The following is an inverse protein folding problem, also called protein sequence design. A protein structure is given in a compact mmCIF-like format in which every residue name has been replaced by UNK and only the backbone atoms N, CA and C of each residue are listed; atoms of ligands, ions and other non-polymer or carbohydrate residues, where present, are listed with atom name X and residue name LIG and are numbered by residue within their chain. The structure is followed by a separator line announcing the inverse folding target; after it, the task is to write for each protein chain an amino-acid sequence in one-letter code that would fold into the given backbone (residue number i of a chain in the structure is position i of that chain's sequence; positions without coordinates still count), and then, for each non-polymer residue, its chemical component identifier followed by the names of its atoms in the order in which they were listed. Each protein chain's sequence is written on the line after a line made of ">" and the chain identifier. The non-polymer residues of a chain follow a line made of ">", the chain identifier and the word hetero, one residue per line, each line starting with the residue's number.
data_IF_580179744216
#
_entry.id   IF_580179744216
#
_cell.length_a   1.000
_cell.length_b   1.000
_cell.length_c   1.000
_cell.angle_alpha   90.00
_cell.angle_beta   90.00
_cell.angle_gamma   90.00
#
_symmetry.space_group_name_H-M   'P 1'
#
loop_
_entity.id
_entity.type
_entity.pdbx_description
1 polymer ?
#
# COMPACT_ATOMS: atom_id res chain seq x y z
N UNK A 1 1.57 4.01 -10.83
CA UNK A 1 0.20 4.65 -10.05
C UNK A 1 -0.68 3.68 -9.05
N UNK A 2 -1.31 3.65 -8.06
CA UNK A 2 -2.27 2.68 -7.87
C UNK A 2 -3.20 3.85 -7.51
N UNK A 3 -4.73 3.25 -8.16
CA UNK A 3 -5.89 4.36 -7.73
C UNK A 3 -6.40 3.58 -6.74
N UNK A 4 -7.88 4.19 -6.07
CA UNK A 4 -8.22 3.62 -5.46
C UNK A 4 -9.63 3.22 -6.54
N UNK A 5 -10.43 3.12 -6.08
CA UNK A 5 -11.75 2.38 -7.03
C UNK A 5 -12.14 3.65 -7.50
N UNK A 6 -12.20 3.17 -8.86
CA UNK A 6 -12.70 4.32 -10.09
C UNK A 6 -13.95 3.67 -10.72
N UNK A 7 -14.60 2.92 -10.00
CA UNK A 7 -16.56 2.57 -11.04
C UNK A 7 -17.47 3.33 -10.52
N UNK A 8 -18.33 3.67 -10.87
CA UNK A 8 -19.69 3.87 -10.88
C UNK A 8 -19.87 3.33 -9.51
N UNK A 9 -20.46 4.57 -8.33
CA UNK A 9 -20.43 4.12 -6.81
C UNK A 9 -22.02 4.99 -6.65
N UNK A 10 -22.43 4.51 -5.42
CA UNK A 10 -23.13 5.46 -4.41
C UNK A 10 -22.54 6.15 -3.76
N UNK A 11 -21.29 5.99 -3.05
CA UNK A 11 -20.56 6.67 -2.09
C UNK A 11 -19.60 7.35 -2.76
N UNK A 12 -19.02 8.34 -1.83
CA UNK A 12 -17.23 8.95 -2.63
C UNK A 12 -16.24 8.36 -2.59
N UNK A 13 -16.13 7.00 -1.52
CA UNK A 13 -14.92 6.28 -1.42
C UNK A 13 -15.21 5.47 -2.50
N UNK A 14 -16.10 4.80 -3.23
CA UNK A 14 -16.32 4.03 -4.12
C UNK A 14 -15.90 2.23 -4.06
N UNK A 15 -16.05 1.74 -3.02
CA UNK A 15 -15.62 0.54 -2.22
C UNK A 15 -17.34 -0.22 -2.68
N UNK A 16 -17.92 0.15 -2.71
CA UNK A 16 -19.69 -0.17 -3.28
C UNK A 16 -19.88 -0.13 -4.83
N UNK A 17 -19.06 -0.41 -5.35
CA UNK A 17 -19.05 -0.79 -6.92
C UNK A 17 -20.82 -0.48 -7.26
N UNK A 18 -21.13 0.09 -8.09
CA UNK A 18 -22.51 0.50 -8.98
C UNK A 18 -22.28 -0.41 -10.12
N UNK A 19 -21.50 -0.03 -11.05
CA UNK A 19 -21.31 -0.86 -12.39
C UNK A 19 -19.56 -0.66 -12.94
N UNK A 20 -18.66 -2.01 -12.79
CA UNK A 20 -17.56 -2.55 -12.75
C UNK A 20 -17.73 -2.47 -14.82
N UNK A 21 -18.17 -1.77 -15.01
CA UNK A 21 -17.94 -1.44 -17.02
C UNK A 21 -17.79 0.09 -16.99
N UNK A 22 -18.13 1.02 -16.55
CA UNK A 22 -18.44 2.51 -15.98
C UNK A 22 -17.62 2.82 -15.20
N UNK A 23 -16.51 3.86 -15.85
CA UNK A 23 -16.35 5.01 -14.96
C UNK A 23 -17.01 6.03 -14.30
N UNK A 24 -16.62 6.32 -12.74
CA UNK A 24 -17.74 7.33 -12.00
C UNK A 24 -17.36 8.24 -12.76
N UNK A 25 -19.04 9.02 -13.23
CA UNK A 25 -19.06 10.12 -14.34
C UNK A 25 -17.82 11.47 -13.13
N UNK A 26 -18.02 11.45 -11.81
CA UNK A 26 -17.31 12.47 -11.45
C UNK A 26 -15.75 12.04 -11.40
N UNK A 27 -14.89 11.40 -12.32
CA UNK A 27 -13.88 11.16 -12.48
C UNK A 27 -13.68 11.16 -14.42
N UNK A 28 -15.14 11.43 -15.00
CA UNK A 28 -14.76 11.00 -16.13
C UNK A 28 -15.21 9.95 -16.61
N UNK A 29 -14.24 9.36 -17.79
CA UNK A 29 -15.47 8.16 -18.86
C UNK A 29 -14.07 7.31 -19.04
N UNK A 30 -14.34 5.88 -19.66
CA UNK A 30 -13.61 4.99 -19.91
C UNK A 30 -11.94 5.63 -21.21
N UNK A 31 -12.86 6.51 -21.65
CA UNK A 31 -11.53 7.42 -22.83
C UNK A 31 -10.49 7.78 -22.18
N UNK A 32 -11.00 9.03 -20.80
CA UNK A 32 -10.18 9.62 -20.05
C UNK A 32 -9.16 8.62 -19.16
N UNK A 33 -9.80 7.69 -18.77
CA UNK A 33 -8.70 6.23 -18.12
C UNK A 33 -7.90 6.09 -19.50
N UNK A 34 -8.33 5.80 -20.32
CA UNK A 34 -7.25 5.62 -21.81
C UNK A 34 -6.35 6.64 -21.77
N UNK A 35 -6.65 7.40 -21.69
CA UNK A 35 -5.41 8.92 -21.76
C UNK A 35 -4.72 8.99 -20.93
N UNK A 36 -5.02 8.82 -19.54
CA UNK A 36 -4.44 8.47 -18.10
C UNK A 36 -3.34 7.37 -18.44
N UNK A 37 -3.82 6.50 -18.98
CA UNK A 37 -3.16 5.08 -19.02
C UNK A 37 -1.96 5.71 -20.42
N UNK A 38 -2.05 5.99 -21.05
CA UNK A 38 -1.39 6.44 -22.35
C UNK A 38 -0.11 7.37 -21.61
N UNK A 39 -0.60 8.55 -21.45
CA UNK A 39 -0.11 9.51 -20.82
C UNK A 39 0.92 9.00 -19.73
N UNK A 40 0.55 8.10 -18.81
CA UNK A 40 1.41 7.49 -17.35
C UNK A 40 2.56 7.22 -18.22
N UNK A 41 1.94 5.41 -19.83
CA UNK A 41 3.25 5.23 -20.13
C UNK A 41 4.28 5.93 -20.80
N UNK A 42 3.70 6.94 -21.14
CA UNK A 42 5.21 8.01 -21.92
C UNK A 42 5.97 8.49 -21.10
N UNK A 43 5.74 8.37 -19.54
CA UNK A 43 6.85 8.86 -18.37
C UNK A 43 7.13 7.72 -17.69
N UNK A 44 7.33 6.45 -18.29
CA UNK A 44 7.30 4.92 -17.57
C UNK A 44 6.54 4.42 -16.59
N UNK A 45 5.07 5.33 -16.07
CA UNK A 45 4.41 4.63 -15.04
C UNK A 45 3.35 3.79 -15.74
N UNK A 46 3.32 3.05 -14.86
CA UNK A 46 2.07 2.09 -15.13
C UNK A 46 1.25 2.38 -14.16
N UNK A 47 -0.25 2.12 -14.35
CA UNK A 47 -1.85 2.50 -13.42
C UNK A 47 -2.13 1.08 -13.11
N UNK A 48 -2.35 0.94 -11.68
CA UNK A 48 -3.20 -0.34 -10.73
C UNK A 48 -4.54 0.04 -10.83
N UNK A 49 -5.56 -0.55 -10.84
CA UNK A 49 -6.69 -0.48 -10.62
C UNK A 49 -7.23 -1.56 -9.16
N UNK A 50 -8.04 -1.02 -8.57
CA UNK A 50 -8.73 -1.77 -7.05
C UNK A 50 -9.28 -2.60 -7.82
N UNK A 51 -9.57 -4.09 -7.36
CA UNK A 51 -10.39 -5.11 -7.95
C UNK A 51 -11.01 -5.41 -6.52
N UNK A 52 -12.79 -4.90 -6.33
CA UNK A 52 -13.41 -4.99 -5.30
C UNK A 52 -14.37 -6.21 -5.35
N UNK A 53 -13.97 -6.91 -5.55
CA UNK A 53 -15.11 -8.61 -5.70
C UNK A 53 -15.08 -9.30 -5.23
N UNK A 54 -15.15 -8.56 -3.94
CA UNK A 54 -15.69 -9.98 -2.75
C UNK A 54 -17.57 -9.46 -2.61
N UNK A 55 -17.94 -7.68 -2.89
CA UNK A 55 -19.13 -7.70 -2.48
C UNK A 55 -19.47 -6.46 -3.79
N UNK A 56 -20.48 -6.30 -3.91
CA UNK A 56 -20.80 -4.77 -4.56
C UNK A 56 -21.97 -3.92 -3.62
N UNK A 57 -22.29 -3.17 -4.11
CA UNK A 57 -22.81 -1.66 -3.91
C UNK A 57 -24.36 -2.77 -3.74
N UNK A 58 -25.29 -2.08 -2.49
CA UNK A 58 -26.31 -2.71 -2.87
C UNK A 58 -27.59 -1.83 -3.35
N UNK A 59 -26.90 -0.48 -4.31
CA UNK A 59 -27.53 0.38 -5.13
C UNK A 59 -26.88 -0.05 -6.54
N UNK A 60 -26.29 -1.10 -5.83
CA UNK A 60 -25.51 -1.35 -7.71
C UNK A 60 -26.91 -2.02 -8.66
N UNK A 61 -26.16 -1.76 -10.03
CA UNK A 61 -27.12 -2.66 -11.07
C UNK A 61 -27.37 -3.93 -10.71
N UNK A 62 -26.29 -4.69 -10.44
CA UNK A 62 -26.16 -6.45 -10.01
C UNK A 62 -27.68 -6.91 -9.17
N UNK A 63 -27.29 -5.95 -7.86
CA UNK A 63 -28.07 -6.00 -6.69
C UNK A 63 -29.38 -5.14 -6.76
N UNK A 64 -29.54 -3.83 -7.00
CA UNK A 64 -30.50 -3.07 -7.32
C UNK A 64 -31.41 -2.76 -6.33
N UNK A 65 -31.05 -2.72 -4.73
CA UNK A 65 -32.02 -2.53 -3.64
C UNK A 65 -33.34 -1.40 -3.93
N UNK A 66 -33.18 -0.02 -4.56
CA UNK A 66 -33.58 0.92 -4.20
C UNK A 66 -34.66 0.61 -6.02
N UNK A 67 -34.51 0.23 -6.88
CA UNK A 67 -35.14 -0.35 -8.48
C UNK A 67 -34.54 0.48 -9.09
N UNK A 68 -33.62 1.50 -8.90
CA UNK A 68 -32.77 2.68 -9.62
C UNK A 68 -32.63 2.23 -10.98
N UNK A 69 -32.31 0.95 -11.41
CA UNK A 69 -31.89 0.66 -13.05
C UNK A 69 -33.08 -0.02 -13.01
N UNK A 70 -33.41 0.42 -14.68
CA UNK A 70 -34.40 -0.66 -15.35
C UNK A 70 -34.59 -1.82 -15.42
N UNK A 71 -33.29 -2.33 -15.60
CA UNK A 71 -33.44 -3.90 -15.82
C UNK A 71 -33.16 -4.45 -14.01
N UNK A 72 -33.84 -5.59 -13.61
CA UNK A 72 -34.00 -6.57 -12.75
C UNK A 72 -32.61 -6.66 -12.06
N UNK A 73 -32.18 -6.14 -11.05
CA UNK A 73 -31.22 -6.31 -10.00
C UNK A 73 -31.40 -8.03 -9.23
N UNK A 74 -30.64 -8.49 -8.13
CA UNK A 74 -31.01 -9.53 -7.27
C UNK A 74 -32.01 -9.11 -6.35
N UNK A 75 -32.41 -7.84 -6.00
CA UNK A 75 -33.18 -7.72 -5.28
C UNK A 75 -35.03 -7.76 -5.69
N UNK A 76 -34.70 -7.76 -6.58
CA UNK A 76 -36.06 -7.69 -7.61
C UNK A 76 -36.34 -9.66 -8.08
N UNK A 77 -35.44 -10.65 -7.05
CA UNK A 77 -35.70 -12.20 -7.34
C UNK A 77 -34.99 -12.54 -8.98
N UNK A 78 -35.22 -13.96 -8.79
CA UNK A 78 -35.21 -14.94 -9.80
C UNK A 78 -34.82 -14.61 -11.24
N UNK A 79 -35.92 -13.65 -11.67
CA UNK A 79 -36.22 -13.12 -12.73
C UNK A 79 -34.42 -12.24 -13.31
N UNK A 80 -33.97 -11.76 -12.53
CA UNK A 80 -32.38 -10.85 -12.29
C UNK A 80 -31.65 -12.34 -13.00
N UNK A 81 -30.73 -11.98 -13.69
CA UNK A 81 -29.74 -12.58 -14.56
C UNK A 81 -28.38 -12.94 -13.29
N UNK A 82 -28.35 -11.90 -12.16
CA UNK A 82 -27.66 -11.73 -10.92
C UNK A 82 -28.21 -12.10 -9.96
N UNK A 83 -29.08 -12.53 -9.76
CA UNK A 83 -29.95 -13.11 -8.69
C UNK A 83 -28.99 -14.37 -7.84
N UNK A 84 -28.14 -15.37 -8.45
CA UNK A 84 -27.58 -16.69 -7.79
C UNK A 84 -25.90 -16.06 -7.34
N UNK A 85 -26.30 -14.11 -7.67
CA UNK A 85 -24.56 -13.68 -7.46
C UNK A 85 -24.20 -13.69 -5.64
N UNK A 86 -25.75 -13.83 -5.09
CA UNK A 86 -26.04 -13.12 -3.76
C UNK A 86 -26.61 -14.18 -3.07
N UNK A 87 -26.73 -14.53 -1.58
CA UNK A 87 -27.33 -15.53 -0.75
C UNK A 87 -28.58 -14.74 0.01
N UNK A 88 -29.53 -14.94 0.25
CA UNK A 88 -31.12 -14.17 0.77
C UNK A 88 -31.17 -15.38 2.34
N UNK A 89 -31.74 -14.64 3.06
CA UNK A 89 -32.15 -15.18 4.57
C UNK A 89 -32.93 -14.69 5.40
N UNK A 90 -34.26 -14.52 5.15
CA UNK A 90 -35.25 -14.27 3.59
C UNK A 90 -34.97 -13.53 3.07
N UNK A 91 -35.76 -13.81 1.74
CA UNK A 91 -35.85 -13.06 0.88
C UNK A 91 -36.84 -11.64 0.85
N UNK A 92 -36.49 -11.09 -0.09
CA UNK A 92 -35.66 -9.79 -0.46
C UNK A 92 -34.54 -9.13 0.90
N UNK A 93 -35.24 -9.46 2.25
CA UNK A 93 -34.89 -7.97 3.38
C UNK A 93 -33.60 -8.61 3.91
N UNK A 94 -33.20 -10.32 3.65
CA UNK A 94 -31.94 -10.66 5.01
C UNK A 94 -30.96 -11.19 3.82
N UNK A 95 -29.38 -10.90 3.82
CA UNK A 95 -28.70 -11.20 2.98
C UNK A 95 -27.28 -11.48 3.36
N UNK A 96 -26.59 -11.93 2.76
CA UNK A 96 -24.74 -11.95 3.24
C UNK A 96 -24.40 -10.76 2.44
N UNK A 97 -23.57 -10.25 3.72
CA UNK A 97 -23.51 -8.98 3.24
C UNK A 97 -21.74 -8.87 4.27
N UNK A 98 -20.58 -8.01 3.21
CA UNK A 98 -19.42 -7.99 4.06
C UNK A 98 -19.24 -7.02 5.17
N UNK A 99 -18.76 -8.26 6.10
CA UNK A 99 -19.30 -7.65 7.28
C UNK A 99 -20.70 -7.69 8.22
N UNK A 100 -21.77 -8.38 7.74
CA UNK A 100 -22.67 -7.73 8.18
C UNK A 100 -23.30 -6.26 7.72
N UNK A 101 -22.60 -5.35 6.70
CA UNK A 101 -22.80 -3.84 6.16
C UNK A 101 -23.89 -4.30 5.13
N UNK A 102 -25.02 -4.10 5.29
CA UNK A 102 -25.96 -4.10 4.93
C UNK A 102 -26.35 -3.65 3.23
N UNK A 103 -24.98 -2.38 3.22
CA UNK A 103 -24.78 -1.57 2.33
C UNK A 103 -23.60 -2.27 1.02
N UNK A 104 -23.27 -3.34 1.43
CA UNK A 104 -22.18 -4.07 0.80
C UNK A 104 -22.38 -5.65 0.70
N UNK A 105 -23.55 -6.02 0.16
CA UNK A 105 -24.16 -6.99 -0.25
C UNK A 105 -22.88 -8.16 -1.28
N UNK A 106 -22.37 -9.08 -0.24
CA UNK A 106 -21.00 -10.20 -0.84
C UNK A 106 -22.12 -10.76 -1.52
N UNK A 107 -20.91 -11.44 -2.75
CA UNK A 107 -21.34 -12.12 -3.98
C UNK A 107 -20.91 -13.75 -3.60
N UNK A 108 -21.13 -14.46 -3.94
CA UNK A 108 -20.67 -15.46 -4.32
C UNK A 108 -19.76 -15.90 -5.54
N UNK A 109 -18.54 -15.79 -4.86
CA UNK A 109 -17.29 -15.72 -6.17
C UNK A 109 -16.82 -17.15 -6.20
N UNK A 110 -18.30 -18.28 -6.15
CA UNK A 110 -17.80 -19.56 -6.93
C UNK A 110 -18.96 -19.79 -7.88
N UNK A 111 -19.89 -18.70 -7.50
CA UNK A 111 -20.94 -18.72 -9.00
C UNK A 111 -20.00 -18.65 -10.67
N UNK A 112 -20.43 -19.94 -11.13
CA UNK A 112 -19.69 -19.68 -12.41
C UNK A 112 -19.81 -18.44 -13.36
N UNK A 113 -21.24 -17.36 -13.25
CA UNK A 113 -21.70 -16.70 -14.14
C UNK A 113 -21.27 -14.99 -13.31
N UNK A 114 -20.90 -15.12 -12.47
CA UNK A 114 -19.97 -14.23 -11.68
C UNK A 114 -18.50 -14.38 -12.07
N UNK A 115 -17.84 -15.29 -12.07
CA UNK A 115 -16.47 -15.93 -12.41
C UNK A 115 -16.24 -15.41 -13.48
N UNK A 116 -17.41 -15.81 -14.76
CA UNK A 116 -17.23 -15.86 -16.11
C UNK A 116 -17.38 -14.13 -16.19
N UNK A 117 -18.11 -13.41 -15.38
CA UNK A 117 -17.87 -12.09 -16.14
C UNK A 117 -16.87 -10.97 -15.30
N UNK A 118 -16.40 -11.30 -14.35
CA UNK A 118 -15.49 -11.09 -13.92
C UNK A 118 -13.89 -11.05 -14.59
N UNK A 119 -13.81 -12.84 -14.77
CA UNK A 119 -12.47 -13.69 -14.86
C UNK A 119 -12.45 -14.07 -16.32
N UNK A 120 -13.18 -15.22 -16.35
CA UNK A 120 -12.93 -15.95 -17.71
C UNK A 120 -13.62 -15.83 -18.71
N UNK A 121 -14.37 -14.72 -19.07
CA UNK A 121 -15.08 -14.64 -20.26
C UNK A 121 -14.24 -13.35 -20.73
N UNK A 122 -14.76 -13.55 -22.56
CA UNK A 122 -13.41 -13.09 -23.18
C UNK A 122 -13.97 -11.08 -22.86
N UNK A 123 -14.85 -10.81 -22.67
CA UNK A 123 -14.81 -9.17 -22.15
C UNK A 123 -15.35 -9.18 -20.57
N UNK A 124 -14.46 -10.20 -20.40
CA UNK A 124 -14.08 -10.40 -18.71
C UNK A 124 -13.77 -8.70 -18.21
N UNK A 125 -14.62 -8.52 -16.72
CA UNK A 125 -13.89 -7.38 -15.79
C UNK A 125 -12.67 -6.91 -16.38
N UNK A 126 -11.59 -8.00 -15.52
CA UNK A 126 -9.95 -8.03 -15.40
C UNK A 126 -9.62 -7.69 -16.91
N UNK A 127 -10.16 -8.46 -18.24
CA UNK A 127 -9.54 -8.46 -19.37
C UNK A 127 -10.27 -6.87 -20.08
N UNK A 128 -11.15 -6.47 -19.82
CA UNK A 128 -11.58 -4.99 -20.27
C UNK A 128 -10.92 -3.82 -19.87
N UNK A 129 -10.25 -3.95 -18.30
CA UNK A 129 -9.77 -2.83 -18.20
C UNK A 129 -7.79 -2.87 -18.13
N UNK A 130 -7.40 -4.02 -18.92
CA UNK A 130 -6.20 -4.26 -19.02
C UNK A 130 -5.87 -3.92 -20.11
N UNK A 131 -6.84 -4.18 -21.45
CA UNK A 131 -7.38 -3.78 -22.96
C UNK A 131 -7.10 -2.38 -22.87
N UNK A 132 -7.69 -1.64 -21.67
CA UNK A 132 -8.17 -0.30 -21.72
C UNK A 132 -6.56 0.21 -21.53
N UNK A 133 -5.59 -0.05 -20.25
CA UNK A 133 -4.64 -0.05 -20.64
C UNK A 133 -3.82 0.47 -19.06
N UNK A 134 -4.69 -0.61 -18.08
CA UNK A 134 -4.24 -0.42 -16.43
C UNK A 134 -2.95 -1.98 -16.96
N UNK A 135 -2.32 -1.58 -16.10
CA UNK A 135 -0.84 -2.72 -16.04
C UNK A 135 -1.53 -3.69 -14.74
N UNK A 136 -2.14 -3.73 -13.78
CA UNK A 136 -1.66 -4.29 -12.70
C UNK A 136 -3.40 -4.12 -11.86
N UNK A 137 -3.71 -5.26 -10.88
CA UNK A 137 -4.95 -4.94 -10.50
C UNK A 137 -4.59 -5.44 -8.68
N UNK A 138 -4.95 -4.93 -7.85
CA UNK A 138 -4.61 -4.64 -6.57
C UNK A 138 -6.18 -5.34 -5.93
N UNK A 139 -5.98 -6.65 -5.56
CA UNK A 139 -7.35 -7.37 -4.58
C UNK A 139 -7.79 -6.52 -3.37
N UNK A 140 -9.06 -6.16 -3.57
CA UNK A 140 -9.14 -5.46 -2.58
C UNK A 140 -9.60 -6.80 -2.05
N UNK A 141 -9.30 -6.57 0.16
CA UNK A 141 -9.60 -7.90 1.05
C UNK A 141 -9.43 -9.43 0.49
N UNK A 142 -7.66 -9.57 0.38
CA UNK A 142 -7.95 -10.35 -0.45
C UNK A 142 -8.09 -12.34 -0.08
N UNK A 143 -8.35 -11.71 1.93
CA UNK A 143 -8.61 -12.59 2.87
C UNK A 143 -9.82 -12.98 2.42
N UNK A 144 -10.52 -12.16 2.10
CA UNK A 144 -12.49 -12.66 1.60
C UNK A 144 -12.60 -13.29 0.16
N UNK A 145 -11.89 -12.88 -0.35
CA UNK A 145 -11.66 -14.31 -1.91
C UNK A 145 -11.31 -15.69 -1.45
N UNK A 146 -11.99 -16.55 -2.07
CA UNK A 146 -11.07 -18.09 -2.06
C UNK A 146 -10.23 -17.68 -3.15
N UNK A 147 -9.04 -18.86 -2.82
CA UNK A 147 -7.83 -19.07 -3.43
C UNK A 147 -7.90 -19.53 -4.89
N UNK A 148 -8.85 -20.54 -5.30
CA UNK A 148 -9.44 -20.96 -6.36
C UNK A 148 -9.95 -19.12 -7.42
N UNK A 149 -10.23 -18.45 -7.18
CA UNK A 149 -10.83 -17.12 -7.52
C UNK A 149 -9.26 -16.48 -8.20
N UNK A 150 -8.73 -16.08 -7.06
CA UNK A 150 -6.89 -15.70 -7.47
C UNK A 150 -6.27 -16.11 -8.23
N UNK A 151 -6.34 -17.71 -8.00
CA UNK A 151 -5.73 -18.21 -9.35
C UNK A 151 -6.19 -17.62 -10.39
N UNK A 152 -7.69 -17.67 -10.74
CA UNK A 152 -8.66 -17.68 -12.20
C UNK A 152 -7.70 -16.34 -12.83
N UNK A 153 -7.68 -15.68 -11.59
CA UNK A 153 -7.48 -14.17 -11.96
C UNK A 153 -6.11 -14.25 -12.61
N UNK A 154 -5.18 -14.64 -11.55
CA UNK A 154 -3.55 -14.36 -12.08
C UNK A 154 -3.52 -15.47 -13.17
N UNK A 155 -4.75 -16.48 -13.88
CA UNK A 155 -3.86 -17.44 -15.02
C UNK A 155 -4.44 -16.65 -16.07
N UNK A 156 -5.39 -16.35 -16.28
CA UNK A 156 -6.11 -14.87 -17.14
C UNK A 156 -5.21 -13.85 -17.41
N UNK A 157 -4.40 -13.17 -15.96
CA UNK A 157 -3.30 -12.41 -16.38
C UNK A 157 -2.09 -12.78 -17.09
N UNK A 158 -1.61 -14.08 -16.69
CA UNK A 158 -0.59 -14.99 -17.56
C UNK A 158 -0.92 -15.05 -18.76
N UNK A 159 -1.93 -15.48 -19.15
CA UNK A 159 -2.25 -16.15 -20.39
C UNK A 159 -2.00 -14.48 -21.52
N UNK A 160 -2.82 -13.72 -20.98
CA UNK A 160 -3.33 -12.93 -21.93
C UNK A 160 -2.63 -11.67 -21.53
N UNK A 161 -2.27 -11.43 -20.93
CA UNK A 161 -1.10 -10.24 -19.80
C UNK A 161 0.07 -10.16 -18.98
N UNK A 162 0.89 -10.83 -19.99
CA UNK A 162 2.24 -11.52 -18.96
C UNK A 162 2.91 -10.46 -17.99
N UNK A 163 2.64 -9.11 -18.53
CA UNK A 163 3.52 -8.52 -17.61
C UNK A 163 3.10 -7.33 -16.72
N UNK A 164 1.64 -8.16 -16.57
CA UNK A 164 0.92 -7.34 -15.49
C UNK A 164 0.78 -7.71 -14.26
N UNK A 165 0.51 -6.97 -13.20
CA UNK A 165 1.25 -7.69 -12.01
C UNK A 165 -0.29 -7.29 -11.07
N UNK A 166 -0.62 -8.57 -10.23
CA UNK A 166 -1.69 -8.95 -9.62
C UNK A 166 -1.29 -8.69 -7.68
N UNK A 167 -1.40 -7.53 -7.05
CA UNK A 167 -1.39 -7.25 -5.85
C UNK A 167 -2.78 -7.91 -4.70
N UNK A 168 -2.09 -8.05 -3.69
CA UNK A 168 -3.26 -8.84 -2.72
C UNK A 168 -2.99 -7.56 -1.61
N UNK A 169 -4.33 -7.23 -1.34
CA UNK A 169 -4.49 -6.91 0.30
C UNK A 169 -4.56 -7.71 1.32
N UNK A 170 -3.75 -7.62 2.42
CA UNK A 170 -3.11 -9.24 3.68
C UNK A 170 -2.83 -8.41 4.23
N UNK A 171 -3.14 -8.40 5.67
CA UNK A 171 -3.08 -7.15 6.79
C UNK A 171 -2.06 -8.31 7.78
N UNK A 172 -1.60 -9.39 7.30
CA UNK A 172 -0.73 -9.90 8.70
C UNK A 172 0.66 -10.46 7.31
N UNK A 173 1.45 -11.66 7.70
CA UNK A 173 2.28 -12.19 7.35
C UNK A 173 1.24 -13.37 6.61
N UNK A 174 1.42 -13.18 5.18
CA UNK A 174 0.20 -13.67 3.63
C UNK A 174 0.91 -15.29 3.38
N UNK A 175 1.84 -15.50 3.97
CA UNK A 175 2.52 -17.12 4.13
C UNK A 175 1.98 -18.29 4.99
N UNK A 176 1.85 -17.35 6.68
CA UNK A 176 0.74 -17.68 7.46
C UNK A 176 -0.56 -18.00 7.76
N UNK A 177 -0.87 -16.86 7.41
CA UNK A 177 -2.45 -16.19 7.03
C UNK A 177 -3.37 -18.04 6.97
N UNK A 178 -3.89 -17.76 7.97
CA UNK A 178 -5.37 -18.37 8.13
C UNK A 178 -6.94 -17.92 8.08
N UNK A 179 -7.65 -17.80 6.91
CA UNK A 179 -8.85 -17.31 6.69
C UNK A 179 -10.17 -18.47 6.30
N UNK A 180 -11.31 -18.26 6.60
CA UNK A 180 -11.94 -19.44 6.67
C UNK A 180 -11.63 -21.05 6.93
N UNK A 181 -10.86 -21.07 8.24
CA UNK A 181 -10.29 -22.25 8.35
C UNK A 181 -9.29 -22.88 7.48
N UNK A 182 -9.04 -22.18 6.37
CA UNK A 182 -8.24 -22.45 5.28
C UNK A 182 -6.74 -21.78 5.52
N UNK A 183 -5.61 -22.51 5.73
CA UNK A 183 -3.95 -21.72 5.36
C UNK A 183 -3.79 -21.49 3.95
N UNK A 184 -4.04 -19.79 3.95
CA UNK A 184 -4.10 -19.10 2.31
C UNK A 184 -2.91 -19.60 1.32
N UNK A 185 -3.11 -19.23 0.32
CA UNK A 185 -2.03 -19.92 -0.89
C UNK A 185 -1.37 -18.87 -1.63
N UNK A 186 -1.58 -17.50 -1.36
CA UNK A 186 -1.31 -16.28 -1.54
C UNK A 186 0.04 -15.92 -2.78
N UNK A 187 1.20 -16.40 -2.24
CA UNK A 187 2.62 -16.77 -2.85
C UNK A 187 3.32 -17.84 -3.14
N UNK A 188 2.23 -18.83 -3.49
CA UNK A 188 2.64 -20.28 -4.06
C UNK A 188 2.99 -20.29 -5.19
N UNK A 189 3.34 -19.47 -5.90
CA UNK A 189 3.77 -19.03 -7.46
C UNK A 189 2.12 -18.91 -8.75
N UNK A 190 1.19 -19.45 -8.33
CA UNK A 190 -0.45 -19.94 -8.77
C UNK A 190 -1.26 -18.55 -8.29
N UNK A 191 -0.70 -17.33 -7.21
CA UNK A 191 -1.71 -16.63 -6.97
C UNK A 191 -1.35 -15.18 -7.14
N UNK A 192 -0.65 -14.28 -6.10
CA UNK A 192 -0.22 -12.40 -6.51
C UNK A 192 0.91 -13.39 -6.54
N UNK A 193 1.33 -11.99 -7.12
CA UNK A 193 2.83 -11.23 -7.47
C UNK A 193 3.53 -11.12 -6.17
N UNK A 194 2.66 -9.86 -4.92
CA UNK A 194 3.08 -9.10 -3.98
C UNK A 194 1.98 -9.49 -3.24
N UNK A 195 2.16 -8.62 -2.24
CA UNK A 195 1.70 -8.01 -0.84
C UNK A 195 1.48 -6.60 -0.86
N UNK A 196 0.39 -5.71 -0.02
CA UNK A 196 0.76 -4.39 0.59
C UNK A 196 0.96 -4.95 2.09
N UNK A 197 2.16 -4.49 2.59
CA UNK A 197 3.31 -4.92 3.25
C UNK A 197 2.62 -4.56 4.61
N UNK A 198 1.67 -4.85 5.00
CA UNK A 198 0.64 -4.36 6.28
C UNK A 198 2.18 -4.37 7.84
N UNK A 199 2.67 -5.72 7.65
CA UNK A 199 3.69 -6.20 8.45
C UNK A 199 4.97 -5.20 8.65
N UNK A 200 5.81 -4.10 7.68
CA UNK A 200 6.00 -3.30 7.67
C UNK A 200 5.89 -2.12 8.14
N UNK A 201 4.79 -1.79 8.02
CA UNK A 201 4.44 -0.72 8.64
C UNK A 201 4.02 -1.05 10.05
N UNK A 202 3.35 -2.01 10.58
CA UNK A 202 2.87 -2.48 12.05
C UNK A 202 4.53 -2.95 12.69
N UNK A 203 5.63 -2.74 12.14
CA UNK A 203 6.97 -2.97 12.79
C UNK A 203 7.55 -1.87 13.29
N UNK A 204 7.80 -1.01 11.80
CA UNK A 204 8.16 0.24 11.76
C UNK A 204 7.37 1.80 12.64
N UNK A 205 6.22 1.94 12.94
CA UNK A 205 5.53 3.36 13.27
C UNK A 205 6.02 2.95 14.83
N UNK A 206 5.80 1.71 15.95
CA UNK A 206 5.60 1.28 16.82
C UNK A 206 7.61 1.95 16.64
N UNK A 207 8.54 1.38 16.20
CA UNK A 207 9.93 1.73 16.46
C UNK A 207 9.99 3.05 16.77
N UNK A 208 9.58 4.01 15.42
CA UNK A 208 9.36 5.72 14.68
C UNK A 208 8.54 6.09 16.42
N UNK A 209 7.73 5.52 16.57
CA UNK A 209 7.11 6.58 18.02
C UNK A 209 7.61 5.81 19.25
N UNK A 210 8.64 5.13 19.36
CA UNK A 210 9.42 4.74 20.55
C UNK A 210 9.02 3.88 21.58
N UNK A 211 7.96 2.88 21.33
CA UNK A 211 6.54 1.80 21.86
C UNK A 211 7.82 0.66 21.71
N UNK A 212 8.33 0.30 20.48
CA UNK A 212 9.29 -0.70 20.66
C UNK A 212 11.02 -0.44 20.12
N UNK A 213 11.47 -1.62 20.08
CA UNK A 213 13.01 -1.41 19.43
C UNK A 213 13.58 -1.17 18.37
N UNK A 214 14.77 -0.85 17.82
CA UNK A 214 14.64 -1.34 16.53
C UNK A 214 15.29 -2.75 15.88
N UNK A 215 15.43 -3.57 17.18
CA UNK A 215 15.39 -4.97 17.15
C UNK A 215 14.42 -5.75 16.75
N UNK A 216 13.03 -5.44 17.40
CA UNK A 216 11.50 -5.55 17.01
C UNK A 216 11.25 -5.34 15.47
N UNK A 217 11.64 -4.34 15.48
CA UNK A 217 11.68 -4.07 13.61
C UNK A 217 12.46 -4.98 12.80
N UNK A 218 13.97 -5.38 13.34
CA UNK A 218 14.93 -6.37 12.65
C UNK A 218 14.00 -7.63 12.47
N UNK A 219 13.34 -7.66 13.58
CA UNK A 219 13.11 -9.31 13.99
C UNK A 219 12.01 -9.41 12.97
N UNK A 220 11.15 -8.78 12.98
CA UNK A 220 9.41 -9.14 12.70
C UNK A 220 10.05 -8.80 10.44
N UNK A 221 11.19 -8.00 10.24
CA UNK A 221 11.44 -7.66 8.67
C UNK A 221 11.91 -9.33 8.44
N UNK A 222 13.30 -9.82 9.07
CA UNK A 222 13.50 -11.35 8.54
C UNK A 222 13.00 -11.98 9.03
N UNK A 223 11.26 -12.59 9.77
CA UNK A 223 10.38 -13.01 9.77
C UNK A 223 9.65 -13.10 8.59
N UNK A 224 9.43 -11.61 7.83
CA UNK A 224 8.72 -12.04 6.60
C UNK A 224 9.70 -11.99 5.31
N UNK A 225 11.41 -11.62 5.76
CA UNK A 225 12.17 -11.73 4.91
C UNK A 225 12.11 -13.58 4.50
N UNK A 226 12.46 -14.36 5.63
CA UNK A 226 12.50 -15.75 5.57
C UNK A 226 11.22 -16.81 5.28
N UNK A 227 10.05 -16.12 5.35
CA UNK A 227 8.51 -16.73 5.07
C UNK A 227 8.33 -16.61 3.71
N UNK A 228 8.71 -15.38 3.49
CA UNK A 228 8.67 -14.84 1.65
C UNK A 228 9.36 -15.65 0.78
N UNK A 229 8.65 -16.29 -0.42
CA UNK A 229 9.26 -16.60 -1.31
C UNK A 229 10.37 -14.82 -1.73
N UNK A 230 11.43 -14.82 -2.36
CA UNK A 230 12.23 -13.76 -2.59
C UNK A 230 11.43 -12.89 -3.61
N UNK A 231 11.16 -13.11 -5.02
CA UNK A 231 10.26 -12.15 -5.61
C UNK A 231 9.48 -11.57 -5.23
N UNK A 232 8.76 -12.00 -4.38
CA UNK A 232 7.32 -11.53 -3.58
C UNK A 232 7.59 -10.83 -2.57
N UNK A 233 9.07 -10.71 -1.20
CA UNK A 233 9.95 -9.76 -0.68
C UNK A 233 10.42 -9.11 -1.02
N UNK A 234 11.23 -8.75 -2.25
CA UNK A 234 11.42 -7.49 -3.07
C UNK A 234 10.83 -7.13 -3.99
N UNK A 235 9.03 -7.77 -4.07
CA UNK A 235 8.27 -6.93 -5.15
C UNK A 235 7.08 -6.40 -3.78
N UNK A 236 7.33 -6.38 -2.65
CA UNK A 236 5.92 -6.17 -1.50
C UNK A 236 5.68 -5.06 -1.96
N UNK A 237 4.73 -4.16 -1.24
CA UNK A 237 4.36 -2.79 -2.12
C UNK A 237 4.52 -2.04 -0.28
N UNK A 238 5.55 -1.65 0.34
CA UNK A 238 5.76 -1.00 1.62
C UNK A 238 4.95 0.56 1.61
N UNK A 239 4.52 0.89 2.61
CA UNK A 239 3.65 1.95 3.02
C UNK A 239 3.85 2.12 4.49
N UNK A 240 3.09 3.27 4.87
CA UNK A 240 3.02 3.82 6.17
C UNK A 240 1.58 4.53 5.95
N UNK A 241 1.69 5.25 5.33
CA UNK A 241 -0.24 5.49 5.18
C UNK A 241 -0.87 5.02 4.19
N UNK A 242 -2.34 4.91 4.40
CA UNK A 242 -3.12 4.62 2.98
C UNK A 242 -4.88 5.28 3.44
N UNK A 243 -5.65 5.07 2.58
CA UNK A 243 -6.90 5.43 2.81
C UNK A 243 -7.70 4.74 3.96
N UNK A 244 -7.07 3.38 4.43
CA UNK A 244 -7.50 3.28 5.74
C UNK A 244 -7.04 3.56 7.02
N UNK A 245 -6.24 3.88 6.87
CA UNK A 245 -5.00 4.89 8.15
C UNK A 245 -5.32 6.13 7.83
N UNK A 246 -4.86 6.54 9.35
CA UNK A 246 -4.21 8.17 9.32
C UNK A 246 -3.44 8.44 8.97
N UNK A 247 -3.20 9.61 8.45
CA UNK A 247 -1.92 10.30 7.87
C UNK A 247 -0.50 10.27 8.57
N UNK A 248 0.53 9.84 7.94
CA UNK A 248 1.46 9.84 8.92
C UNK A 248 1.64 11.02 9.46
N UNK A 249 1.93 11.76 8.87
CA UNK A 249 2.57 13.01 9.91
C UNK A 249 1.29 13.20 11.25
N UNK A 250 0.56 13.47 11.20
CA UNK A 250 -0.85 13.22 12.12
C UNK A 250 -0.12 12.44 13.30
N UNK A 251 -0.45 10.64 12.86
CA UNK A 251 0.47 9.83 13.31
C UNK A 251 1.43 10.12 14.22
N UNK A 252 2.33 10.33 13.62
CA UNK A 252 4.03 10.35 14.50
C UNK A 252 3.67 11.76 15.41
N UNK A 253 3.18 12.96 15.20
CA UNK A 253 3.19 14.23 15.27
C UNK A 253 2.38 14.15 16.50
N UNK A 254 1.05 13.74 16.59
CA UNK A 254 0.15 13.99 17.25
C UNK A 254 0.09 13.20 18.76
N UNK A 255 0.25 13.68 19.95
CA UNK A 255 0.82 13.15 21.44
C UNK A 255 -0.65 13.12 22.11
N UNK A 256 -1.66 13.47 21.72
CA UNK A 256 -2.94 13.24 22.17
C UNK A 256 -4.18 13.12 21.74
N UNK A 257 -4.08 12.44 20.63
CA UNK A 257 -5.69 12.12 20.17
C UNK A 257 -6.68 12.44 20.22
N UNK A 258 -7.49 13.41 20.18
CA UNK A 258 -8.92 13.53 20.54
C UNK A 258 -9.71 12.59 20.54
N UNK A 259 -10.75 12.03 21.93
CA UNK A 259 -11.86 11.04 21.64
C UNK A 259 -12.73 11.25 21.10
N UNK A 260 -13.38 12.53 20.99
CA UNK A 260 -14.20 12.29 19.99
C UNK A 260 -13.82 12.91 18.71
N UNK A 261 -14.97 12.48 17.91
CA UNK A 261 -14.91 12.33 15.96
C UNK A 261 -14.45 13.83 15.42
N UNK A 262 -15.58 15.02 16.46
CA UNK A 262 -15.87 15.93 15.39
C UNK A 262 -14.57 16.90 15.93
N UNK A 263 -14.03 16.42 17.18
CA UNK A 263 -12.88 16.98 17.37
C UNK A 263 -11.72 16.79 16.51
N UNK A 264 -11.61 15.86 16.24
CA UNK A 264 -10.23 15.09 15.21
C UNK A 264 -10.85 15.47 13.70
N UNK A 265 -12.09 15.65 13.15
CA UNK A 265 -12.35 16.62 12.24
C UNK A 265 -11.49 17.40 11.74
N UNK A 266 -11.63 18.52 13.25
CA UNK A 266 -10.61 19.66 12.86
C UNK A 266 -9.68 20.02 13.90
N UNK A 267 -9.07 18.79 14.00
CA UNK A 267 -7.70 18.90 14.84
C UNK A 267 -6.97 19.42 13.66
N UNK A 268 -5.58 20.25 14.21
CA UNK A 268 -4.23 20.51 13.60
C UNK A 268 -3.07 20.34 14.59
N UNK A 269 -2.17 19.75 13.88
CA UNK A 269 -1.02 19.82 14.90
C UNK A 269 -0.65 20.92 15.46
N UNK A 270 -0.07 21.11 16.99
CA UNK A 270 0.41 22.72 16.98
C UNK A 270 1.85 22.28 16.72
N UNK A 271 2.78 23.69 16.16
CA UNK A 271 3.49 23.81 16.21
C UNK A 271 5.06 22.49 16.88
N UNK A 272 5.02 22.57 17.93
CA UNK A 272 5.75 21.92 18.25
C UNK A 272 5.51 20.10 17.82
N UNK A 273 4.20 19.75 17.74
CA UNK A 273 3.88 18.54 17.31
C UNK A 273 4.15 18.53 15.87
N UNK A 274 3.84 18.78 14.91
CA UNK A 274 4.37 19.34 13.57
C UNK A 274 5.79 19.17 13.17
N UNK A 275 6.82 20.18 14.22
CA UNK A 275 8.04 19.91 13.77
C UNK A 275 8.61 18.50 14.15
N UNK A 276 8.25 17.57 15.40
CA UNK A 276 8.38 16.16 15.37
C UNK A 276 7.45 15.53 14.79
N UNK A 277 6.41 15.63 14.25
CA UNK A 277 6.28 14.94 13.34
C UNK A 277 7.15 14.42 12.16
N UNK A 278 7.29 15.68 11.53
CA UNK A 278 8.00 16.46 10.49
C UNK A 278 9.62 15.40 10.46
N UNK A 279 10.38 15.87 11.47
CA UNK A 279 11.27 14.98 11.55
C UNK A 279 11.30 13.54 12.09
N UNK A 280 10.45 12.60 12.06
CA UNK A 280 9.71 11.36 12.46
C UNK A 280 9.28 11.14 11.43
N UNK A 281 8.37 11.46 10.34
CA UNK A 281 8.33 11.71 8.77
C UNK A 281 9.40 11.33 7.92
N UNK A 282 10.20 12.54 8.14
CA UNK A 282 11.86 12.22 7.20
C UNK A 282 12.62 10.72 7.99
N UNK A 283 12.42 10.52 8.76
CA UNK A 283 13.45 9.06 8.91
C UNK A 283 11.99 8.14 8.52
N UNK A 284 11.29 7.71 8.65
CA UNK A 284 10.32 7.10 8.25
C UNK A 284 10.05 6.75 6.35
N UNK A 285 10.01 8.23 6.08
CA UNK A 285 10.36 7.97 4.83
C UNK A 285 11.60 7.67 3.99
N UNK A 286 12.63 7.73 4.47
CA UNK A 286 14.63 7.16 4.47
C UNK A 286 14.12 6.01 4.21
N UNK A 287 13.78 5.15 5.71
CA UNK A 287 13.50 3.91 6.14
C UNK A 287 12.76 3.27 4.57
N UNK A 288 11.24 3.57 4.93
CA UNK A 288 10.55 3.37 3.33
C UNK A 288 11.21 3.17 1.82
N UNK A 289 11.62 3.76 1.91
CA UNK A 289 12.64 4.55 0.08
C UNK A 289 13.83 3.15 0.42
N UNK A 290 14.51 3.50 1.40
CA UNK A 290 15.66 2.26 1.16
C UNK A 290 15.55 1.16 1.46
N UNK A 291 15.02 0.54 2.12
CA UNK A 291 14.85 -0.88 2.33
C UNK A 291 13.59 -1.57 1.33
N UNK A 292 14.00 -2.67 1.32
CA UNK A 292 13.39 -3.57 0.01
C UNK A 292 12.28 -4.06 -0.34
N UNK A 293 11.75 -3.77 -1.65
CA UNK A 293 10.21 -3.96 -1.62
C UNK A 293 10.17 -2.56 -2.16
N UNK A 294 8.49 -2.10 -2.84
CA UNK A 294 8.45 -0.62 -3.92
C UNK A 294 8.02 0.12 -2.87
N UNK A 295 8.72 1.10 -2.32
CA UNK A 295 7.95 2.15 -1.51
C UNK A 295 6.64 2.97 -2.04
N UNK A 296 5.82 3.13 -1.86
CA UNK A 296 4.25 3.78 -1.98
C UNK A 296 4.14 4.80 -0.94
N UNK A 297 3.90 5.67 -1.29
CA UNK A 297 3.45 6.87 -0.47
C UNK A 297 1.95 7.17 -1.22
N UNK A 298 1.37 7.27 0.20
CA UNK A 298 0.09 8.03 0.21
C UNK A 298 0.24 9.05 -0.23
N UNK A 299 -0.84 10.06 -1.55
CA UNK A 299 -0.80 11.68 -1.67
C UNK A 299 -1.02 12.32 -0.79
N UNK A 300 -0.31 13.52 -0.54
CA UNK A 300 -0.18 14.16 0.54
C UNK A 300 0.69 14.36 1.53
N UNK A 301 0.91 12.70 1.88
CA UNK A 301 2.34 12.25 2.95
C UNK A 301 3.55 13.29 2.67
N UNK A 302 3.97 13.17 1.09
CA UNK A 302 4.92 14.10 1.26
C UNK A 302 4.35 15.53 0.80
N UNK A 303 3.41 16.00 0.64
CA UNK A 303 2.24 17.29 1.04
C UNK A 303 2.62 18.26 2.20
N UNK A 304 2.71 16.98 3.33
CA UNK A 304 2.25 17.09 4.67
C UNK A 304 1.26 17.70 4.94
N UNK A 305 0.39 17.10 4.26
CA UNK A 305 -1.02 16.59 4.56
C UNK A 305 -1.37 16.05 6.37
N UNK A 306 -2.37 16.52 7.00
CA UNK A 306 -3.04 15.83 8.19
C UNK A 306 -4.52 15.84 8.26
N UNK A 307 -4.09 14.37 8.94
CA UNK A 307 -5.96 13.72 9.01
C UNK A 307 -5.60 12.71 9.99
N UNK A 308 -6.72 12.27 10.80
CA UNK A 308 -6.99 10.99 11.31
C UNK A 308 -7.58 9.91 10.47
N UNK A 309 -8.17 8.89 10.65
CA UNK A 309 -8.67 8.06 10.15
C UNK A 309 -9.95 8.52 9.18
N UNK A 310 -10.32 7.48 7.96
CA UNK A 310 -11.33 8.21 7.42
C UNK A 310 -12.70 9.06 7.86
N UNK A 311 -13.33 9.90 7.40
CA UNK A 311 -12.78 10.20 5.90
C UNK A 311 -11.80 11.19 6.26
N UNK A 312 -11.09 11.75 7.32
CA UNK A 312 -10.50 13.03 7.70
C UNK A 312 -8.74 13.01 6.78
N UNK A 313 -8.56 11.80 6.68
CA UNK A 313 -7.40 11.65 6.00
C UNK A 313 -7.42 11.54 4.13
N UNK A 314 -8.43 11.65 3.96
CA UNK A 314 -9.32 11.68 2.05
C UNK A 314 -9.00 13.10 2.27
N UNK A 315 -8.52 14.19 2.47
CA UNK A 315 -8.76 15.18 1.89
C UNK A 315 -8.00 15.28 0.81
N UNK A 316 -8.93 16.59 -0.23
CA UNK A 316 -8.43 17.21 -0.92
C UNK A 316 -6.36 17.28 -1.26
N UNK A 317 -5.69 17.01 -2.03
CA UNK A 317 -4.53 17.60 -2.28
C UNK A 317 -4.65 19.18 -2.36
N UNK A 318 -2.91 20.08 -1.68
CA UNK A 318 -2.73 20.83 -0.93
C UNK A 318 -2.40 21.69 -2.32
N UNK A 319 -3.52 21.89 -3.36
CA UNK A 319 -2.39 22.15 -4.79
C UNK A 319 -2.11 23.61 -4.05
N UNK A 320 -0.67 24.16 -4.17
CA UNK A 320 -0.11 25.30 -4.43
C UNK A 320 0.23 25.84 -2.43
N UNK A 321 0.13 24.60 -1.40
CA UNK A 321 0.26 24.88 -0.76
C UNK A 321 1.05 23.79 0.60
N UNK A 322 1.54 23.32 -0.92
CA UNK A 322 2.67 22.60 -0.38
C UNK A 322 3.67 22.60 0.81
N UNK A 323 4.13 21.85 1.65
CA UNK A 323 5.10 21.47 1.93
C UNK A 323 6.48 21.42 1.46
N UNK A 324 6.97 22.52 1.01
CA UNK A 324 7.87 22.48 -0.02
C UNK A 324 9.25 21.37 0.32
N UNK A 325 9.29 22.20 1.58
CA UNK A 325 11.05 21.07 2.37
C UNK A 325 10.41 19.87 2.52
N UNK A 326 9.05 19.05 2.88
CA UNK A 326 9.10 17.86 2.45
C UNK A 326 8.66 16.83 1.11
N UNK A 327 8.19 18.09 0.12
CA UNK A 327 8.09 17.37 -1.10
C UNK A 327 9.91 16.89 -2.13
N UNK A 328 10.82 18.17 -1.34
CA UNK A 328 11.98 17.95 -2.00
C UNK A 328 12.91 17.03 -1.15
N UNK A 329 12.56 16.61 0.08
CA UNK A 329 13.15 15.44 0.83
C UNK A 329 12.58 13.97 -0.37
N UNK A 330 11.17 13.70 -0.35
CA UNK A 330 10.03 12.38 -1.00
C UNK A 330 11.01 12.17 -2.42
N UNK A 331 11.11 14.04 -3.37
CA UNK A 331 11.48 14.01 -4.43
C UNK A 331 13.30 13.39 -4.54
N UNK A 332 14.12 13.23 -3.65
CA UNK A 332 15.82 13.51 -3.41
C UNK A 332 15.59 12.31 -3.07
N UNK A 333 14.50 11.10 -2.28
CA UNK A 333 14.55 9.44 -2.03
C UNK A 333 14.36 9.00 -3.12
N UNK A 334 13.15 9.42 -4.05
CA UNK A 334 12.83 9.07 -5.22
C UNK A 334 14.34 8.69 -6.00
N UNK A 335 14.98 9.80 -6.40
CA UNK A 335 16.06 10.21 -7.30
C UNK A 335 17.19 9.17 -6.59
N UNK A 336 17.61 9.23 -5.20
CA UNK A 336 18.66 8.58 -4.96
C UNK A 336 17.76 6.55 -5.44
N UNK A 337 17.10 6.57 -4.80
CA UNK A 337 16.53 4.92 -4.98
C UNK A 337 16.88 4.56 -7.00
N UNK A 338 15.92 5.67 -6.97
CA UNK A 338 16.35 5.76 -9.07
C UNK A 338 17.67 5.35 -9.44
N UNK A 339 18.52 5.84 -8.78
CA UNK A 339 19.93 6.01 -9.24
C UNK A 339 20.59 5.07 -8.81
N UNK A 340 20.40 4.16 -7.84
CA UNK A 340 21.30 3.42 -6.85
C UNK A 340 20.84 2.08 -7.13
N UNK A 341 21.51 0.80 -7.62
CA UNK A 341 20.82 -0.64 -7.66
C UNK A 341 20.91 -1.03 -6.66
N UNK A 342 21.65 -0.82 -5.49
CA UNK A 342 21.61 -1.30 -4.13
C UNK A 342 20.04 -1.19 -3.27
N UNK A 343 20.09 0.27 -3.79
CA UNK A 343 18.84 0.59 -3.18
C UNK A 343 17.86 -0.49 -3.71
N UNK A 344 17.41 -0.79 -5.17
CA UNK A 344 16.75 -1.44 -5.83
C UNK A 344 16.34 -2.81 -6.24
N UNK A 345 17.45 -3.56 -5.79
CA UNK A 345 17.27 -4.76 -6.06
C UNK A 345 18.28 -5.81 -5.17
N UNK A 346 19.36 -4.47 -4.07
CA UNK A 346 20.01 -5.38 -3.32
C UNK A 346 19.59 -6.07 -1.95
N UNK A 347 20.65 -7.10 -1.53
CA UNK A 347 20.44 -8.17 -0.39
C UNK A 347 20.44 -7.10 0.99
N UNK A 348 19.69 -7.41 1.84
CA UNK A 348 19.41 -7.01 2.95
C UNK A 348 20.40 -7.26 4.15
N UNK A 349 21.33 -6.79 5.39
CA UNK A 349 21.89 -6.90 6.17
C UNK A 349 21.74 -5.43 7.38
N UNK A 350 21.97 -6.14 8.79
CA UNK A 350 21.56 -5.30 9.62
C UNK A 350 22.93 -5.65 10.39
N UNK A 351 23.79 -4.27 10.00
CA UNK A 351 25.25 -4.25 11.05
C UNK A 351 24.59 -3.63 12.28
N UNK A 352 23.69 -2.95 12.82
CA UNK A 352 23.22 -2.74 14.28
C UNK A 352 21.61 -2.28 14.18
N UNK A 353 21.09 -2.72 14.94
CA UNK A 353 19.42 -2.74 15.75
C UNK A 353 19.35 -2.48 17.35
N UNK A 354 19.31 -1.75 17.66
CA UNK A 354 19.48 -1.34 18.89
C UNK A 354 18.99 -0.01 19.66
N UNK A 355 17.66 -0.61 20.61
CA UNK A 355 16.69 0.46 21.13
C UNK A 355 16.73 1.41 19.99
N UNK A 356 16.98 2.60 20.17
CA UNK A 356 16.48 3.96 18.89
C UNK A 356 17.35 3.74 17.59
N UNK A 357 18.38 2.70 17.54
CA UNK A 357 19.29 3.18 16.92
C UNK A 357 19.23 1.67 15.34
N UNK A 358 18.93 1.87 14.41
CA UNK A 358 18.27 1.24 13.50
C UNK A 358 19.25 1.34 12.66
N UNK A 359 20.04 0.72 12.20
CA UNK A 359 20.96 0.75 10.86
C UNK A 359 21.04 -0.68 9.94
N UNK A 360 20.89 -0.76 8.82
CA UNK A 360 20.66 -1.91 7.62
C UNK A 360 21.68 -1.34 6.65
N UNK A 361 22.07 -2.29 5.86
CA UNK A 361 23.09 -2.16 4.56
C UNK A 361 21.93 -3.07 3.20
N UNK A 362 22.31 -2.22 2.31
CA UNK A 362 21.83 -2.75 0.76
C UNK A 362 22.93 -2.77 -0.01
N UNK A 363 23.28 -4.16 -0.82
CA UNK A 363 23.83 -4.58 -1.35
C UNK A 363 24.07 -5.26 -2.76
N UNK A 364 24.26 -4.22 -3.72
CA UNK A 364 24.21 -5.21 -5.28
C UNK A 364 25.87 -5.50 -5.73
N UNK A 365 26.14 -6.60 -6.01
CA UNK A 365 27.25 -6.35 -6.48
C UNK A 365 28.58 -5.50 -5.36
N UNK A 366 29.33 -5.22 -6.04
CA UNK A 366 30.45 -4.02 -5.01
C UNK A 366 29.59 -2.68 -4.85
N UNK A 367 28.24 -2.48 -4.90
CA UNK A 367 27.68 -1.29 -4.63
C UNK A 367 26.92 -1.25 -3.42
N UNK A 368 27.45 -0.45 -2.36
CA UNK A 368 26.77 -0.95 -0.95
C UNK A 368 25.96 1.09 -0.70
N UNK A 369 24.84 0.33 -0.29
CA UNK A 369 24.27 1.85 0.55
C UNK A 369 23.85 1.55 2.32
N UNK A 370 24.06 2.09 3.28
CA UNK A 370 23.97 2.10 4.47
C UNK A 370 22.82 3.23 5.07
N UNK A 371 21.67 2.48 5.06
CA UNK A 371 21.08 3.64 5.46
C UNK A 371 21.11 3.35 7.31
N UNK A 372 21.50 4.68 8.43
CA UNK A 372 21.18 4.69 9.73
C UNK A 372 20.39 5.52 10.32
N UNK A 373 19.72 5.26 11.15
CA UNK A 373 18.65 6.33 11.83
C UNK A 373 18.95 6.31 13.07
N UNK A 374 18.57 7.18 13.60
CA UNK A 374 18.42 7.59 15.02
C UNK A 374 17.03 8.59 15.62
N UNK A 375 15.85 7.49 15.64
CA UNK A 375 14.65 7.32 16.16
C UNK A 375 14.65 8.09 18.05
N UNK A 376 15.59 8.40 18.68
CA UNK A 376 16.12 8.55 19.74
C UNK A 376 15.44 10.30 19.90
N UNK A 377 15.93 10.72 21.00
CA UNK A 377 15.87 12.35 21.44
C UNK A 377 17.25 12.86 21.90
N UNK A 378 18.27 11.20 22.03
CA UNK A 378 19.62 11.17 22.54
C UNK A 378 20.47 11.37 21.53
N UNK A 379 21.47 11.88 20.95
CA UNK A 379 22.31 11.93 19.89
C UNK A 379 23.30 10.31 20.67
N UNK A 380 23.24 9.23 19.12
CA UNK A 380 23.94 7.98 19.48
C UNK A 380 25.04 7.59 18.69
N UNK A 381 25.66 7.28 19.53
CA UNK A 381 27.31 6.89 18.72
C UNK A 381 27.28 5.57 18.39
N UNK A 382 27.69 5.22 16.95
CA UNK A 382 27.34 3.79 16.27
C UNK A 382 28.56 3.68 15.64
N UNK A 383 29.53 1.81 15.69
CA UNK A 383 30.67 2.31 15.25
C UNK A 383 30.21 0.87 14.30
N UNK A 384 30.24 0.85 12.84
CA UNK A 384 29.65 0.45 11.69
C UNK A 384 30.99 -0.26 10.91
N UNK A 385 30.85 -1.77 10.61
CA UNK A 385 31.81 -2.18 9.56
C UNK A 385 31.49 -1.43 8.23
N UNK A 386 32.73 -1.12 7.24
CA UNK A 386 32.88 -0.32 6.35
C UNK A 386 34.19 -0.55 5.80
N UNK A 387 34.10 -1.02 4.26
CA UNK A 387 35.37 -1.36 3.52
C UNK A 387 36.35 -0.65 3.23
N UNK A 388 35.35 0.74 2.55
CA UNK A 388 36.22 1.78 2.03
C UNK A 388 36.58 2.88 3.07
N UNK A 389 37.73 3.28 2.23
CA UNK A 389 38.33 4.24 3.29
C UNK A 389 37.71 5.69 3.71
N UNK A 390 36.48 5.67 3.05
CA UNK A 390 35.59 6.91 2.91
C UNK A 390 33.86 6.33 2.78
N UNK A 391 32.99 7.18 3.52
CA UNK A 391 31.60 6.65 3.18
C UNK A 391 31.25 8.61 3.28
N UNK A 392 30.08 8.51 2.25
CA UNK A 392 29.83 9.45 1.85
C UNK A 392 28.33 9.47 1.91
N UNK A 393 27.67 10.87 2.77
CA UNK A 393 26.32 10.68 3.36
C UNK A 393 25.45 11.54 1.59
N UNK A 394 24.72 11.02 1.15
CA UNK A 394 23.73 10.96 -0.15
C UNK A 394 22.83 11.97 0.52
N UNK A 395 23.12 12.07 1.56
CA UNK A 395 21.20 13.63 1.74
C UNK A 395 21.93 14.64 1.76
N UNK A 396 23.13 14.79 3.07
CA UNK A 396 24.05 15.99 3.06
C UNK A 396 25.54 16.80 1.83
N UNK A 397 25.62 15.26 1.57
CA UNK A 397 27.37 15.24 1.24
C UNK A 397 28.02 15.70 2.13
N UNK A 398 28.25 15.41 3.42
CA UNK A 398 29.15 15.35 3.97
C UNK A 398 29.91 13.64 4.10
N UNK A 399 31.12 13.95 4.41
CA UNK A 399 32.08 12.92 3.93
C UNK A 399 32.62 12.20 5.88
N UNK A 400 32.87 10.88 5.62
CA UNK A 400 33.19 10.42 7.19
C UNK A 400 34.28 9.19 6.82
N UNK A 401 35.47 9.59 6.96
CA UNK A 401 36.72 8.67 7.01
C UNK A 401 36.25 7.43 7.85
N UNK A 402 37.02 6.42 7.21
CA UNK A 402 36.55 5.08 8.12
C UNK A 402 38.35 4.55 8.48
N UNK A 403 38.53 4.19 9.36
CA UNK A 403 39.56 3.28 10.20
C UNK A 403 39.48 2.05 10.54
N UNK A 404 40.50 1.17 9.80
CA UNK A 404 40.65 0.15 10.57
C UNK A 404 39.64 -1.00 9.80
N UNK A 405 38.88 -0.28 8.96
CA UNK A 405 37.57 -1.34 8.21
C UNK A 405 35.95 -1.18 9.11
N UNK A 406 36.31 0.16 9.30
CA UNK A 406 35.21 0.51 10.54
C UNK A 406 35.11 2.12 10.64
N UNK A 407 33.62 2.35 10.79
CA UNK A 407 33.05 3.90 10.28
C UNK A 407 32.65 4.04 12.07
N UNK A 408 32.86 5.20 12.53
CA UNK A 408 32.91 5.34 14.23
C UNK A 408 31.74 7.13 13.77
N UNK A 409 30.58 7.13 13.62
CA UNK A 409 29.73 7.90 13.32
C UNK A 409 28.89 8.62 14.87
N UNK A 410 28.17 9.88 14.74
CA UNK A 410 27.48 10.24 15.76
C UNK A 410 26.03 10.56 15.03
N UNK A 411 25.07 10.02 15.30
CA UNK A 411 23.95 10.36 14.90
C UNK A 411 23.18 11.38 16.03
N UNK A 412 22.91 12.32 15.05
CA UNK A 412 22.13 13.57 16.23
C UNK A 412 20.47 13.02 17.03
N UNK A 413 19.58 13.77 17.61
CA UNK A 413 18.30 13.11 17.76
C UNK A 413 17.53 13.39 16.87
N UNK A 414 17.03 12.33 16.45
CA UNK A 414 15.66 11.74 15.22
C UNK A 414 16.56 12.50 13.68
N UNK A 415 17.65 11.55 13.98
CA UNK A 415 18.62 11.98 12.41
C UNK A 415 18.79 10.44 11.82
N UNK A 416 19.05 10.87 10.46
CA UNK A 416 19.48 9.69 9.67
C UNK A 416 20.47 10.13 8.77
N UNK A 417 21.88 9.33 8.26
CA UNK A 417 22.20 9.13 6.90
C UNK A 417 21.93 7.98 6.60
N UNK A 418 21.92 8.13 4.99
CA UNK A 418 22.41 7.13 4.22
C UNK A 418 23.85 7.09 3.21
N UNK A 419 24.65 6.50 3.79
CA UNK A 419 25.89 6.32 3.84
C UNK A 419 26.30 5.43 2.25
N UNK A 420 26.84 6.33 1.54
CA UNK A 420 27.40 5.46 -0.42
C UNK A 420 29.29 5.72 0.08
N UNK A 421 29.43 4.72 -0.89
CA UNK A 421 30.94 4.61 -1.24
C UNK A 421 31.39 5.70 -2.22
#
# INVERSE_FOLDING_TARGET
>A
LYLNPIFEAASNHRYDTADYETVDPLLGDEQDFRTLCTEAEKRGIRVMLDGVFNHTGAKSRYFNADGFYPAPGAAQGPISPYYLWYSFHPFPTDYDAWWGIKNLPAVNERNESYVNYIITGENSIVRRWLRAGASAWRLDVADELPDEFIFAIRAVMQQDFPDAYLLGEVWEDGTTKVAYSKRRRYLLGGGLHGLMNYPFRTALLPYLAGTSGAEDFRDAMETIRENYPSPAFYGAMNFLSTHDTPRLLTLLGCEQPPADRDARAHYRLSPAERERGTALLKLAALVLYAFPGSPTVYYGDEAGMEGFEDPFNRRTYPWGHEDTALLDWFRTLGRLRAERESLQSGDIAYPLAAGRVLCFARRAGDEVSLCAVNAGAESASVDLPWAAPLAHDALSGQSFLAEGGRLHITLAPYDALLLTE
#
